data_IF_855609010474
#
_entry.id   IF_855609010474
#
_cell.length_a   1.000
_cell.length_b   1.000
_cell.length_c   1.000
_cell.angle_alpha   90.00
_cell.angle_beta   90.00
_cell.angle_gamma   90.00
#
_symmetry.space_group_name_H-M   'P 1'
#
loop_
_entity.id
_entity.type
_entity.pdbx_description
1 polymer ?
#
# COMPACT_ATOMS: atom_id res chain seq x y z
N UNK A 1 -20.32 -14.71 -21.50
CA UNK A 1 -20.69 -13.70 -20.13
C UNK A 1 -19.13 -13.20 -19.91
N UNK A 2 -17.90 -13.33 -20.84
CA UNK A 2 -16.81 -12.56 -20.26
C UNK A 2 -15.87 -12.02 -21.66
N UNK A 3 -17.08 -10.82 -21.81
CA UNK A 3 -17.09 -9.91 -23.29
C UNK A 3 -15.89 -8.71 -23.17
N UNK A 4 -15.01 -8.48 -22.04
CA UNK A 4 -14.18 -7.16 -22.20
C UNK A 4 -12.87 -7.89 -21.78
N UNK A 5 -12.11 -8.31 -23.32
CA UNK A 5 -10.50 -8.30 -23.14
C UNK A 5 -9.92 -7.06 -22.60
N UNK A 6 -9.73 -7.15 -21.42
CA UNK A 6 -8.31 -5.88 -20.57
C UNK A 6 -7.45 -6.30 -21.53
N UNK A 7 -6.87 -5.18 -21.95
CA UNK A 7 -5.56 -5.76 -22.83
C UNK A 7 -4.18 -5.61 -21.60
N UNK A 8 -3.40 -7.11 -22.12
CA UNK A 8 -2.45 -7.14 -21.16
C UNK A 8 -1.35 -6.34 -20.82
N UNK A 9 -1.33 -5.47 -22.31
CA UNK A 9 -0.03 -4.51 -21.91
C UNK A 9 -0.38 -3.43 -20.93
N UNK A 10 -1.73 -2.97 -21.16
CA UNK A 10 -2.01 -1.85 -20.09
C UNK A 10 -2.23 -2.35 -19.08
N UNK A 11 -2.45 -3.44 -18.64
CA UNK A 11 -2.31 -3.97 -17.05
C UNK A 11 -1.16 -4.19 -16.76
N UNK A 12 -0.16 -4.30 -17.30
CA UNK A 12 1.68 -4.59 -17.39
C UNK A 12 1.50 -3.49 -17.14
N UNK A 13 1.92 -2.31 -18.28
CA UNK A 13 1.64 -0.57 -17.78
C UNK A 13 1.67 -0.27 -16.05
N UNK A 14 0.25 -0.60 -16.21
CA UNK A 14 -0.59 -0.14 -15.03
C UNK A 14 0.61 -0.57 -13.86
N UNK A 15 0.65 -1.79 -13.94
CA UNK A 15 1.45 -2.22 -12.17
C UNK A 15 2.99 -2.23 -12.63
N UNK A 16 3.69 -1.34 -13.76
CA UNK A 16 5.03 -1.29 -13.96
C UNK A 16 5.65 -2.57 -13.98
N UNK A 17 5.11 -3.83 -14.93
CA UNK A 17 5.84 -5.07 -15.31
C UNK A 17 5.80 -5.62 -16.38
N UNK A 18 5.63 -4.04 -17.45
CA UNK A 18 5.90 -4.36 -18.92
C UNK A 18 7.06 -4.74 -19.10
N UNK A 19 8.52 -4.51 -18.78
CA UNK A 19 9.74 -5.06 -18.85
C UNK A 19 9.68 -6.95 -18.72
N UNK A 20 9.18 -7.25 -17.53
CA UNK A 20 8.92 -8.59 -17.15
C UNK A 20 7.72 -9.49 -17.48
N UNK A 21 7.21 -8.85 -18.57
CA UNK A 21 6.07 -9.50 -19.62
C UNK A 21 7.01 -10.95 -20.12
N UNK A 22 7.72 -11.23 -19.86
CA UNK A 22 8.35 -12.18 -20.62
C UNK A 22 9.17 -13.17 -19.26
N UNK A 23 9.04 -12.77 -18.62
CA UNK A 23 9.52 -13.40 -17.44
C UNK A 23 8.71 -14.53 -16.61
N UNK A 24 8.83 -15.56 -15.97
CA UNK A 24 8.09 -16.48 -15.08
C UNK A 24 7.78 -16.30 -13.62
N UNK A 25 6.92 -15.88 -12.99
CA UNK A 25 6.25 -15.72 -11.96
C UNK A 25 7.39 -15.72 -10.54
N UNK A 26 8.11 -16.79 -10.39
CA UNK A 26 9.18 -17.16 -9.89
C UNK A 26 10.31 -16.04 -9.61
N UNK A 27 10.88 -15.85 -10.88
CA UNK A 27 12.07 -14.63 -10.96
C UNK A 27 11.74 -13.45 -10.91
N UNK A 28 10.27 -13.32 -10.38
CA UNK A 28 9.82 -11.62 -10.02
C UNK A 28 10.35 -11.46 -8.16
N UNK A 29 10.69 -10.24 -8.48
CA UNK A 29 11.02 -9.82 -6.60
C UNK A 29 9.20 -10.26 -5.76
N UNK A 30 9.61 -9.91 -4.29
CA UNK A 30 8.40 -9.75 -3.92
C UNK A 30 7.84 -8.88 -4.04
N UNK A 31 8.03 -7.63 -4.30
CA UNK A 31 7.20 -6.37 -4.71
C UNK A 31 6.80 -6.86 -6.24
N UNK A 32 7.37 -6.87 -6.91
CA UNK A 32 6.82 -7.51 -8.16
C UNK A 32 5.91 -8.27 -8.08
N UNK A 33 5.56 -9.29 -7.47
CA UNK A 33 4.53 -10.69 -7.43
C UNK A 33 3.71 -10.08 -6.67
N UNK A 34 3.90 -9.21 -5.88
CA UNK A 34 2.59 -8.26 -5.06
C UNK A 34 1.74 -7.68 -6.59
N UNK A 35 2.70 -6.69 -7.05
CA UNK A 35 2.03 -6.11 -8.08
C UNK A 35 1.08 -6.82 -9.10
N UNK A 36 1.64 -7.87 -9.33
CA UNK A 36 1.54 -8.49 -10.63
C UNK A 36 0.04 -9.56 -10.10
N UNK A 37 -0.34 -10.16 -8.38
CA UNK A 37 -1.31 -10.47 -8.25
C UNK A 37 -2.02 -9.74 -7.68
N UNK A 38 -1.93 -8.11 -8.32
CA UNK A 38 -3.42 -7.05 -8.09
C UNK A 38 -3.51 -6.98 -9.62
N UNK A 39 -2.50 -6.83 -10.51
CA UNK A 39 -3.01 -6.84 -11.57
C UNK A 39 -4.10 -8.04 -12.18
N UNK A 40 -3.53 -9.57 -12.08
CA UNK A 40 -4.78 -10.54 -11.95
C UNK A 40 -5.99 -10.55 -11.69
N UNK A 41 -6.16 -9.67 -10.54
CA UNK A 41 -7.41 -9.35 -10.42
C UNK A 41 -8.07 -8.41 -10.94
N UNK A 42 -7.23 -7.19 -11.62
CA UNK A 42 -8.25 -6.58 -12.25
C UNK A 42 -8.36 -6.74 -13.70
N UNK A 43 -7.48 -8.07 -14.45
CA UNK A 43 -8.49 -8.40 -15.70
C UNK A 43 -10.44 -8.57 -15.12
N UNK A 44 -10.56 -8.48 -14.44
CA UNK A 44 -12.37 -9.10 -14.71
C UNK A 44 -12.90 -7.71 -14.01
N UNK A 45 -12.08 -6.19 -14.33
CA UNK A 45 -12.85 -4.94 -14.11
C UNK A 45 -13.97 -5.21 -12.43
N UNK A 46 -13.01 -5.42 -11.52
CA UNK A 46 -14.01 -5.43 -10.29
C UNK A 46 -14.27 -3.93 -9.99
N UNK A 47 -15.48 -4.66 -9.34
CA UNK A 47 -16.03 -3.08 -8.91
C UNK A 47 -15.59 -3.07 -7.45
N UNK A 48 -15.29 -3.81 -6.68
CA UNK A 48 -14.36 -4.03 -5.42
C UNK A 48 -13.32 -4.96 -5.22
N UNK A 49 -11.95 -4.80 -4.42
CA UNK A 49 -11.01 -5.03 -4.68
C UNK A 49 -10.55 -5.63 -2.83
N UNK A 50 -10.12 -6.73 -2.68
CA UNK A 50 -9.69 -7.69 -1.29
C UNK A 50 -8.01 -7.13 -1.12
N UNK A 51 -7.83 -6.67 -0.41
CA UNK A 51 -6.07 -6.56 -0.46
C UNK A 51 -6.06 -7.07 1.36
N UNK A 52 -5.23 -8.26 1.68
CA UNK A 52 -4.94 -8.96 2.85
C UNK A 52 -3.73 -8.64 3.32
N UNK A 53 -3.13 -7.73 4.07
CA UNK A 53 -1.65 -7.41 4.24
C UNK A 53 -1.16 -7.45 2.53
N UNK A 54 -1.51 -6.32 1.86
CA UNK A 54 -0.54 -6.30 1.00
C UNK A 54 1.10 -5.92 0.93
N UNK A 55 1.12 -5.45 1.31
CA UNK A 55 2.44 -4.82 1.99
C UNK A 55 3.95 -5.33 2.87
N UNK A 56 2.99 -6.20 3.63
CA UNK A 56 3.99 -7.52 4.22
C UNK A 56 5.19 -7.97 4.07
N UNK A 57 6.19 -7.72 4.50
CA UNK A 57 7.69 -8.70 3.68
C UNK A 57 8.10 -7.59 2.83
N UNK A 58 7.46 -6.90 2.07
CA UNK A 58 8.18 -5.77 1.20
C UNK A 58 9.14 -4.74 1.85
N UNK A 59 10.14 -4.40 1.31
CA UNK A 59 11.56 -3.03 1.56
C UNK A 59 10.75 -1.66 1.13
N UNK A 60 10.75 -0.83 2.07
CA UNK A 60 10.17 0.55 1.91
C UNK A 60 9.81 1.15 0.63
N UNK A 61 10.62 0.66 -0.21
CA UNK A 61 10.54 1.22 -1.50
C UNK A 61 9.71 0.44 -2.42
N UNK A 62 9.52 -0.92 -2.44
CA UNK A 62 8.32 -1.70 -3.01
C UNK A 62 7.08 -1.32 -2.18
N UNK A 63 6.67 -1.22 -0.93
CA UNK A 63 5.76 -0.80 -0.25
C UNK A 63 5.49 0.48 -1.04
N UNK A 64 6.54 1.82 -0.75
CA UNK A 64 5.87 3.16 -1.41
C UNK A 64 5.17 2.55 -2.87
N UNK A 65 5.56 2.00 -3.84
CA UNK A 65 5.34 1.91 -5.14
C UNK A 65 4.17 1.24 -5.05
N UNK A 66 3.75 0.45 -4.03
CA UNK A 66 2.48 -0.50 -3.79
C UNK A 66 1.37 0.47 -3.67
N UNK A 67 1.50 1.44 -2.51
CA UNK A 67 0.94 2.31 -2.21
C UNK A 67 0.45 3.38 -3.41
N UNK A 68 1.15 3.78 -4.29
CA UNK A 68 0.93 4.67 -5.25
C UNK A 68 -0.02 3.81 -6.26
N UNK A 69 0.34 2.65 -6.43
CA UNK A 69 -0.75 1.64 -7.83
C UNK A 69 -2.01 1.29 -6.42
N UNK A 70 -2.39 1.16 -5.15
CA UNK A 70 -3.32 1.21 -4.52
C UNK A 70 -4.17 2.38 -4.66
N UNK A 71 -4.27 3.69 -4.24
CA UNK A 71 -4.32 5.18 -4.91
C UNK A 71 -4.55 5.25 -6.18
N UNK A 72 -4.13 5.04 -7.36
CA UNK A 72 -4.82 4.92 -8.63
C UNK A 72 -5.85 4.18 -8.92
N UNK A 73 -6.10 2.79 -8.65
CA UNK A 73 -6.51 1.85 -8.82
C UNK A 73 -8.01 2.62 -7.71
N UNK A 74 -7.95 3.37 -6.54
CA UNK A 74 -9.11 3.63 -5.91
C UNK A 74 -9.44 4.91 -6.67
N UNK A 75 -8.48 5.53 -7.28
CA UNK A 75 -9.26 6.63 -8.21
C UNK A 75 -9.75 6.66 -9.54
N UNK A 76 -9.74 5.24 -9.77
CA UNK A 76 -10.40 5.19 -10.77
C UNK A 76 -11.92 4.56 -10.65
N UNK A 77 -12.18 4.31 -9.06
CA UNK A 77 -13.40 4.52 -9.05
C UNK A 77 -13.66 2.45 -7.75
N UNK A 78 -12.81 2.35 -8.09
CA UNK A 78 -12.90 1.06 -7.44
C UNK A 78 -12.74 0.80 -6.06
N UNK A 79 -13.96 0.30 -5.45
CA UNK A 79 -13.87 0.30 -3.84
C UNK A 79 -12.49 -0.80 -3.14
N UNK A 80 -11.90 -0.50 -2.35
CA UNK A 80 -10.84 -1.46 -2.14
C UNK A 80 -11.35 -1.58 -0.19
N UNK A 81 -10.94 -3.05 0.02
CA UNK A 81 -10.97 -3.10 0.91
C UNK A 81 -10.14 -3.49 2.04
N UNK A 82 -8.74 -3.31 2.16
CA UNK A 82 -7.21 -3.08 2.47
C UNK A 82 -7.81 -3.85 4.31
N UNK A 83 -7.15 -5.00 4.69
CA UNK A 83 -6.21 -5.57 6.13
C UNK A 83 -4.55 -5.07 5.90
N UNK A 84 -4.87 -4.37 7.48
CA UNK A 84 -3.30 -4.10 7.67
C UNK A 84 -2.94 -4.30 9.28
N UNK A 85 -1.63 -4.08 9.57
CA UNK A 85 -0.72 -4.14 10.61
C UNK A 85 0.00 -2.78 11.01
N UNK A 86 0.36 -2.18 9.73
CA UNK A 86 0.81 -1.19 9.71
C UNK A 86 -0.43 0.35 9.78
N UNK A 87 0.34 1.11 10.74
CA UNK A 87 -0.48 2.32 11.20
C UNK A 87 -0.47 3.43 10.06
N UNK A 88 0.82 3.73 9.54
CA UNK A 88 1.10 4.96 8.20
C UNK A 88 0.46 4.31 7.02
N UNK A 89 -0.04 2.87 6.56
CA UNK A 89 -0.26 2.72 5.41
C UNK A 89 -1.99 2.73 5.64
N UNK A 90 -2.28 2.54 6.92
CA UNK A 90 -3.90 3.17 7.40
C UNK A 90 -4.35 4.01 6.88
N UNK A 91 -3.22 5.17 7.64
CA UNK A 91 -3.46 6.75 7.97
C UNK A 91 -3.44 7.01 6.21
N UNK A 92 -2.52 6.67 5.07
CA UNK A 92 -2.32 6.83 3.95
C UNK A 92 -3.62 6.97 3.39
N UNK A 93 -4.21 5.49 3.53
CA UNK A 93 -4.72 5.13 1.96
C UNK A 93 -6.05 4.89 2.38
N UNK A 94 -6.70 4.94 3.76
CA UNK A 94 -8.08 4.38 3.66
C UNK A 94 -8.78 5.96 4.28
N UNK A 95 -10.20 6.06 3.54
CA UNK A 95 -10.84 7.30 3.85
C UNK A 95 -11.90 7.00 5.39
N UNK A 96 -11.52 5.55 5.66
CA UNK A 96 -12.48 5.33 6.74
C UNK A 96 -11.43 3.80 7.39
N UNK A 97 -11.51 3.71 8.22
CA UNK A 97 -10.64 2.29 8.91
C UNK A 97 -11.48 1.96 10.22
N UNK A 98 -11.21 0.49 10.38
CA UNK A 98 -12.11 -0.01 11.66
C UNK A 98 -10.99 -0.31 12.39
N UNK A 99 -10.84 -0.04 13.45
CA UNK A 99 -9.49 -0.29 14.89
C UNK A 99 -10.79 -1.81 15.13
N UNK A 100 -9.44 -3.01 14.58
CA UNK A 100 -10.20 -4.43 15.17
C UNK A 100 -8.97 -4.42 16.35
N UNK A 101 -9.78 -5.24 17.84
CA UNK A 101 -8.94 -5.97 18.81
C UNK A 101 -9.61 -7.40 19.11
N UNK A 102 -8.95 -8.10 19.43
CA UNK A 102 -9.48 -9.59 20.22
C UNK A 102 -11.22 -10.19 19.18
N UNK A 103 -10.76 -9.86 18.09
CA UNK A 103 -11.93 -10.67 17.17
C UNK A 103 -13.35 -9.24 17.57
N UNK A 104 -13.39 -8.19 17.64
CA UNK A 104 -14.54 -7.19 17.54
C UNK A 104 -13.62 -5.76 17.23
N UNK A 105 -15.20 -5.15 16.29
CA UNK A 105 -14.33 -3.73 15.96
C UNK A 105 -14.77 -2.64 17.60
N UNK A 106 -13.67 -2.15 17.40
CA UNK A 106 -13.61 -0.95 18.58
C UNK A 106 -14.29 0.10 18.45
N UNK A 107 -13.80 0.86 16.92
CA UNK A 107 -14.64 1.94 16.12
C UNK A 107 -13.74 2.05 14.85
N UNK A 108 -15.05 3.04 14.23
CA UNK A 108 -14.78 3.06 12.68
C UNK A 108 -15.35 4.40 12.58
N UNK A 109 -14.34 5.22 11.99
CA UNK A 109 -13.68 6.47 12.18
C UNK A 109 -13.15 6.75 10.19
N UNK A 110 -12.89 7.88 10.46
CA UNK A 110 -11.87 8.53 9.33
C UNK A 110 -10.46 9.01 9.93
N UNK A 111 -9.48 8.25 9.53
CA UNK A 111 -8.47 8.45 10.49
C UNK A 111 -7.67 9.57 10.95
N UNK A 112 -8.38 10.49 10.49
CA UNK A 112 -8.21 12.57 11.09
C UNK A 112 -9.14 12.06 12.11
N UNK A 113 -10.20 11.73 11.77
CA UNK A 113 -11.19 11.94 13.54
C UNK A 113 -10.56 11.52 14.67
N UNK A 114 -10.03 10.32 14.53
CA UNK A 114 -9.97 9.40 15.21
C UNK A 114 -8.19 10.21 16.14
N UNK A 115 -7.47 10.68 15.29
CA UNK A 115 -6.24 11.35 15.42
C UNK A 115 -6.86 12.75 16.65
N UNK A 116 -7.95 13.39 15.94
CA UNK A 116 -8.62 14.30 16.49
C UNK A 116 -9.18 13.92 18.01
N UNK A 117 -9.90 12.97 18.39
CA UNK A 117 -10.58 12.31 19.20
C UNK A 117 -9.32 12.36 20.35
N UNK A 118 -8.36 11.39 19.61
CA UNK A 118 -7.32 11.04 20.82
C UNK A 118 -6.82 12.62 21.47
N UNK A 119 -6.29 13.41 20.57
CA UNK A 119 -5.77 14.86 21.04
C UNK A 119 -6.81 15.55 22.18
N UNK A 120 -8.38 15.32 21.67
CA UNK A 120 -9.30 16.41 22.69
C UNK A 120 -9.17 15.65 23.94
N UNK A 121 -8.77 13.93 24.44
CA UNK A 121 -8.44 13.44 25.35
C UNK A 121 -7.35 13.47 26.31
N UNK A 122 -6.12 15.17 25.46
CA UNK A 122 -5.37 15.17 26.50
C UNK A 122 -4.12 14.76 26.10
N UNK A 123 -3.89 13.64 24.87
CA UNK A 123 -2.99 12.92 24.38
C UNK A 123 -1.80 13.87 24.31
N UNK A 124 -0.70 13.99 24.65
CA UNK A 124 0.53 14.66 24.05
C UNK A 124 1.79 13.45 23.54
N UNK A 125 2.30 13.39 22.57
CA UNK A 125 3.51 12.75 21.91
C UNK A 125 4.26 13.36 22.73
N UNK A 126 5.47 13.18 23.20
CA UNK A 126 6.47 13.41 23.65
C UNK A 126 7.20 13.23 22.15
N UNK A 127 7.73 14.68 22.56
CA UNK A 127 8.68 15.23 21.21
C UNK A 127 10.36 14.73 21.28
N UNK A 128 10.00 13.07 20.54
CA UNK A 128 11.45 12.40 20.55
C UNK A 128 12.13 13.54 19.68
N UNK A 129 13.34 14.20 20.16
CA UNK A 129 13.92 14.69 19.08
C UNK A 129 14.35 13.48 18.16
N UNK A 130 14.23 13.73 16.92
CA UNK A 130 14.87 12.96 15.76
C UNK A 130 16.12 12.83 16.28
N UNK A 131 17.28 12.16 16.53
CA UNK A 131 18.36 12.54 16.52
C UNK A 131 18.71 11.35 14.95
N UNK A 132 20.14 11.76 13.84
CA UNK A 132 19.75 11.43 12.91
C UNK A 132 20.44 10.15 12.82
N UNK A 133 19.79 9.33 11.86
CA UNK A 133 19.95 8.15 11.84
C UNK A 133 21.15 7.28 10.90
N UNK A 134 21.68 5.97 10.99
CA UNK A 134 22.61 5.99 10.14
C UNK A 134 21.94 5.45 8.60
N UNK A 135 20.62 5.91 8.31
CA UNK A 135 19.93 5.86 7.32
C UNK A 135 19.82 7.32 6.45
N UNK A 136 19.91 8.10 7.50
CA UNK A 136 20.35 9.31 7.43
C UNK A 136 22.13 9.87 7.33
N UNK A 137 22.88 9.14 7.49
CA UNK A 137 24.00 9.25 7.51
C UNK A 137 24.55 8.95 5.42
N UNK A 138 23.77 7.46 5.38
CA UNK A 138 23.99 6.88 4.10
C UNK A 138 23.73 8.07 3.16
N UNK A 139 22.84 8.48 3.44
CA UNK A 139 21.99 9.17 2.30
C UNK A 139 22.94 10.75 1.84
N UNK A 140 23.67 11.05 3.34
CA UNK A 140 23.81 12.13 3.15
C UNK A 140 25.67 11.93 2.25
N UNK A 141 25.91 10.74 2.93
CA UNK A 141 27.25 10.68 2.29
C UNK A 141 27.08 9.93 1.16
N UNK A 142 26.23 9.56 0.50
CA UNK A 142 25.90 9.07 -1.17
C UNK A 142 25.37 9.40 -1.85
N UNK A 143 24.60 10.37 -1.82
CA UNK A 143 23.81 11.35 -2.18
C UNK A 143 22.53 10.16 -3.46
N UNK A 144 22.58 9.10 -2.57
CA UNK A 144 21.33 7.74 -3.22
C UNK A 144 20.96 7.33 -1.74
N UNK A 145 19.41 7.19 -1.99
CA UNK A 145 18.64 6.47 -1.29
C UNK A 145 19.08 5.04 -1.20
N UNK A 146 19.01 4.56 -0.34
CA UNK A 146 19.93 2.78 -0.65
C UNK A 146 18.61 2.06 -1.27
N UNK A 147 19.37 1.72 -2.49
CA UNK A 147 18.98 0.62 -3.48
C UNK A 147 18.71 -0.62 -3.79
N UNK A 148 17.73 -1.17 -3.52
CA UNK A 148 17.68 -2.69 -2.87
C UNK A 148 18.20 -3.52 -4.51
#
# INVERSE_FOLDING_TARGET
LYGRTVDTEVLLAKVQLTEKAKNYVEQLSGGQKQRFAIASTLVNNPKVLFLDEPTTGLDPQARRNLWDLIEEIRDEGITILLTTHYMDEAELLCDRLAIMDSGKIITIDTPHNLIQQLLARGFKKEQVVEQANLEDVFIDLTGKAIRD
#
